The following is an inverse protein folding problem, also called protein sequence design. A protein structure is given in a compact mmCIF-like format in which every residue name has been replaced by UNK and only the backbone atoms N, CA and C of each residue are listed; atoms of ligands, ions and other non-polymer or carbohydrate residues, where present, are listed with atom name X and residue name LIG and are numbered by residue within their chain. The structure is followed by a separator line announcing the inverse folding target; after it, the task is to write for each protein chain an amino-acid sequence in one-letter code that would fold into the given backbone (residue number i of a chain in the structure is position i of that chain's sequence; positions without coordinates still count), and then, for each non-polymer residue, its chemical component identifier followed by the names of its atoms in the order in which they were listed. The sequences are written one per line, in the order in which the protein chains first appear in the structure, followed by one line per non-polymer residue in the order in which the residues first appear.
data_IF_314403552052
#
_entry.id   IF_314403552052
#
_cell.length_a   1.000
_cell.length_b   1.000
_cell.length_c   1.000
_cell.angle_alpha   90.00
_cell.angle_beta   90.00
_cell.angle_gamma   90.00
#
_symmetry.space_group_name_H-M   'P 1'
#
loop_
_entity.id
_entity.type
_entity.pdbx_description
1 polymer ?
#
# COMPACT_ATOMS: atom_id res chain seq x y z
N UNK A 1 31.04 4.31 -22.25
CA UNK A 1 29.88 4.41 -22.52
C UNK A 1 28.66 3.85 -21.05
N UNK A 2 28.20 4.49 -20.53
CA UNK A 2 27.16 3.87 -19.32
C UNK A 2 26.21 3.54 -20.46
N UNK A 3 25.97 2.02 -20.23
CA UNK A 3 24.32 1.20 -20.87
C UNK A 3 23.45 2.37 -20.09
N UNK A 4 22.80 3.02 -20.85
CA UNK A 4 21.27 3.04 -20.55
C UNK A 4 20.47 1.61 -19.86
N UNK A 5 20.77 1.39 -19.03
CA UNK A 5 19.83 0.65 -18.30
C UNK A 5 19.27 1.06 -18.28
N UNK A 6 17.86 1.16 -19.21
CA UNK A 6 16.79 1.53 -18.57
C UNK A 6 16.08 0.18 -17.93
N UNK A 7 15.35 0.56 -17.04
CA UNK A 7 15.10 -0.36 -15.82
C UNK A 7 13.46 -0.34 -16.60
N UNK A 8 13.31 -0.93 -17.58
CA UNK A 8 11.72 -1.19 -18.10
C UNK A 8 10.87 -1.87 -17.11
N UNK A 9 9.64 -0.16 -16.78
CA UNK A 9 8.92 -0.65 -16.07
C UNK A 9 7.61 -2.02 -16.52
N UNK A 10 7.59 -3.38 -16.55
CA UNK A 10 6.93 -4.03 -16.56
C UNK A 10 6.03 -3.67 -17.27
N UNK A 11 5.25 -4.07 -18.64
CA UNK A 11 3.77 -3.73 -18.95
C UNK A 11 2.63 -3.27 -18.45
N UNK A 12 3.01 -4.90 -17.69
CA UNK A 12 1.64 -5.09 -16.59
C UNK A 12 1.67 -4.31 -15.51
N UNK A 13 2.51 -3.45 -15.23
CA UNK A 13 2.45 -2.89 -13.89
C UNK A 13 2.09 -1.30 -14.78
N UNK A 14 1.96 -1.09 -15.60
CA UNK A 14 1.11 0.32 -16.12
C UNK A 14 0.02 -0.19 -16.99
N UNK A 15 -0.61 -1.08 -16.37
CA UNK A 15 -1.99 -1.12 -16.77
C UNK A 15 -2.89 -0.48 -15.91
N UNK A 16 -3.43 -0.42 -14.39
CA UNK A 16 -4.01 0.27 -14.37
C UNK A 16 -4.19 1.44 -13.80
N UNK A 17 -2.43 2.05 -14.58
CA UNK A 17 -2.41 3.21 -15.10
C UNK A 17 -3.32 4.19 -16.23
N UNK A 18 -3.52 3.15 -17.27
CA UNK A 18 -3.99 2.85 -18.59
C UNK A 18 -5.52 2.64 -18.27
N UNK A 19 -5.77 2.52 -17.23
CA UNK A 19 -7.71 2.41 -16.88
C UNK A 19 -7.72 0.87 -17.28
N UNK A 20 -9.21 0.22 -17.18
CA UNK A 20 -9.13 -0.95 -17.42
C UNK A 20 -9.12 -2.09 -16.67
N UNK A 21 -8.80 -2.36 -15.04
CA UNK A 21 -8.52 -3.27 -14.37
C UNK A 21 -9.83 -3.58 -13.33
N UNK A 22 -9.87 -4.74 -12.77
CA UNK A 22 -10.83 -4.65 -11.67
C UNK A 22 -10.12 -4.60 -10.31
N UNK A 23 -10.90 -4.55 -9.45
CA UNK A 23 -9.91 -3.96 -7.94
C UNK A 23 -9.33 -5.58 -7.99
N UNK A 24 -9.71 -7.09 -7.76
CA UNK A 24 -9.36 -7.90 -8.05
C UNK A 24 -8.04 -8.05 -8.91
N UNK A 25 -8.08 -7.36 -9.82
CA UNK A 25 -6.87 -7.15 -10.55
C UNK A 25 -5.72 -6.24 -10.35
N UNK A 26 -6.12 -5.34 -9.78
CA UNK A 26 -5.61 -3.97 -9.15
C UNK A 26 -4.38 -5.03 -7.72
N UNK A 27 -5.44 -5.61 -7.05
CA UNK A 27 -4.87 -5.75 -6.07
C UNK A 27 -3.24 -6.51 -6.28
N UNK A 28 -3.66 -7.80 -7.14
CA UNK A 28 -2.70 -8.84 -7.89
C UNK A 28 -1.79 -7.43 -8.16
N UNK A 29 -1.85 -6.79 -8.80
CA UNK A 29 -1.12 -6.02 -9.70
C UNK A 29 0.05 -5.10 -8.10
N UNK A 30 -0.86 -4.26 -7.75
CA UNK A 30 -0.04 -4.35 -6.46
C UNK A 30 0.84 -5.06 -5.89
N UNK A 31 0.58 -6.36 -5.74
CA UNK A 31 1.50 -7.57 -4.82
C UNK A 31 2.48 -7.22 -5.71
N UNK A 32 2.64 -7.27 -7.30
CA UNK A 32 3.77 -7.66 -8.22
C UNK A 32 4.42 -6.56 -8.26
N UNK A 33 4.18 -5.30 -7.47
CA UNK A 33 5.05 -4.38 -7.41
C UNK A 33 6.05 -4.47 -6.52
N UNK A 34 4.86 -4.67 -5.55
CA UNK A 34 5.63 -4.59 -3.82
C UNK A 34 6.86 -6.01 -3.87
N UNK A 35 6.72 -7.16 -4.65
CA UNK A 35 7.30 -7.88 -4.81
C UNK A 35 8.87 -8.08 -5.68
N UNK A 36 9.04 -7.28 -6.58
CA UNK A 36 9.60 -6.54 -7.15
C UNK A 36 10.32 -5.34 -6.62
N UNK A 37 10.00 -4.60 -5.37
CA UNK A 37 10.21 -4.13 -4.39
C UNK A 37 11.71 -4.87 -3.49
N UNK A 38 11.20 -6.17 -3.77
CA UNK A 38 12.13 -7.31 -2.97
C UNK A 38 11.13 -7.28 -1.64
N UNK A 39 9.94 -7.28 -1.28
CA UNK A 39 9.24 -7.78 -0.36
C UNK A 39 8.57 -9.41 -0.71
N UNK A 40 8.08 -10.21 1.14
CA UNK A 40 8.08 -10.94 0.46
C UNK A 40 6.15 -10.54 1.18
N UNK A 41 5.54 -10.48 -0.12
CA UNK A 41 3.81 -10.14 -0.17
C UNK A 41 3.13 -11.60 0.00
N UNK A 42 1.99 -11.23 0.94
CA UNK A 42 1.31 -12.43 1.16
C UNK A 42 -0.53 -11.69 0.67
N UNK A 43 -1.07 -12.13 0.04
CA UNK A 43 -2.11 -11.84 -0.83
C UNK A 43 -3.78 -12.52 -0.24
N UNK A 44 -4.14 -11.52 0.63
CA UNK A 44 -5.26 -12.10 1.75
C UNK A 44 -6.52 -12.18 1.04
N UNK A 45 -6.89 -10.94 0.79
CA UNK A 45 -8.02 -10.32 0.02
C UNK A 45 -9.41 -10.92 -0.47
N UNK A 46 -9.41 -10.69 -1.55
CA UNK A 46 -10.49 -12.18 -2.06
C UNK A 46 -9.91 -13.16 -2.28
N UNK A 47 -8.89 -13.78 -1.58
CA UNK A 47 -8.74 -14.98 -1.75
C UNK A 47 -9.05 -15.40 -0.36
N UNK A 48 -9.58 -14.78 0.22
CA UNK A 48 -10.22 -15.24 1.83
C UNK A 48 -11.75 -14.65 1.76
N UNK A 49 -12.59 -14.99 0.99
CA UNK A 49 -13.68 -14.04 0.89
C UNK A 49 -14.62 -14.08 2.01
N UNK A 50 -14.52 -14.71 2.83
CA UNK A 50 -15.20 -15.00 4.25
C UNK A 50 -14.64 -14.29 5.46
N UNK A 51 -13.96 -13.67 5.62
CA UNK A 51 -12.84 -13.11 6.23
C UNK A 51 -12.45 -11.24 5.99
N UNK A 52 -13.26 -10.96 7.22
CA UNK A 52 -12.92 -9.36 6.90
C UNK A 52 -11.48 -8.98 7.37
N UNK A 53 -10.64 -8.88 6.45
CA UNK A 53 -9.10 -8.31 6.42
C UNK A 53 -8.47 -8.07 5.16
N UNK A 54 -7.48 -7.60 5.43
CA UNK A 54 -7.19 -6.24 4.44
C UNK A 54 -5.79 -7.06 3.24
N UNK A 55 -6.18 -6.58 2.21
CA UNK A 55 -5.63 -6.86 1.14
C UNK A 55 -4.23 -8.01 1.15
N UNK A 56 -3.48 -7.07 1.79
CA UNK A 56 -1.49 -7.56 1.49
C UNK A 56 -1.37 -7.51 2.61
N UNK A 57 -0.45 -8.79 2.91
CA UNK A 57 0.36 -8.52 4.15
C UNK A 57 2.04 -8.53 3.96
N UNK A 58 2.91 -8.11 4.09
CA UNK A 58 4.40 -7.94 4.27
C UNK A 58 4.94 -9.20 5.36
N UNK A 59 5.54 -9.87 4.56
CA UNK A 59 6.17 -10.71 6.10
C UNK A 59 7.42 -10.57 6.03
N UNK A 60 7.89 -11.15 7.22
CA UNK A 60 9.32 -11.65 7.38
C UNK A 60 10.26 -9.90 8.25
N UNK A 61 9.22 -8.66 7.85
CA UNK A 61 9.74 -7.78 8.79
C UNK A 61 9.66 -7.84 10.07
N UNK A 62 10.21 -7.09 11.11
CA UNK A 62 10.51 -6.72 12.47
C UNK A 62 8.99 -6.46 12.96
N UNK A 63 8.25 -5.78 12.30
CA UNK A 63 7.23 -4.94 12.53
C UNK A 63 5.63 -5.65 11.59
N UNK A 64 4.60 -5.61 11.90
CA UNK A 64 3.49 -6.59 10.96
C UNK A 64 3.22 -5.05 9.75
N UNK A 65 3.06 -5.34 8.57
CA UNK A 65 3.03 -4.51 7.63
C UNK A 65 1.73 -4.87 7.05
N UNK A 66 0.63 -4.38 7.07
CA UNK A 66 -1.40 -4.71 6.23
C UNK A 66 -0.93 -3.10 5.65
N UNK A 67 -1.67 -3.95 4.59
CA UNK A 67 -1.85 -3.10 2.88
C UNK A 67 -3.62 -3.05 2.70
N UNK A 68 -3.93 -2.44 2.57
CA UNK A 68 -5.59 -1.96 1.64
C UNK A 68 -5.29 -1.21 0.36
N UNK A 69 -5.99 -1.78 -0.45
CA UNK A 69 -6.18 -1.70 -2.07
C UNK A 69 -7.04 -0.86 -2.67
N UNK A 70 -6.88 0.00 -3.09
CA UNK A 70 -8.33 0.89 -3.64
C UNK A 70 -8.19 1.35 -5.10
N UNK A 71 -8.92 0.81 -6.18
CA UNK A 71 -8.94 0.79 -7.66
C UNK A 71 -9.95 2.28 -7.94
N UNK A 72 -9.03 3.30 -7.31
CA UNK A 72 -9.79 4.61 -7.86
C UNK A 72 -8.73 5.48 -7.67
N UNK A 73 -8.82 6.15 -8.86
CA UNK A 73 -7.92 7.51 -9.51
C UNK A 73 -8.51 8.55 -8.76
N UNK A 74 -9.78 8.40 -8.02
CA UNK A 74 -10.02 9.82 -7.24
C UNK A 74 -10.41 9.12 -6.07
N UNK A 75 -10.09 8.31 -5.15
CA UNK A 75 -10.44 7.71 -3.75
C UNK A 75 -10.95 8.73 -2.93
N UNK A 76 -11.90 8.65 -2.09
CA UNK A 76 -12.19 9.52 -1.04
C UNK A 76 -12.42 8.20 0.25
N UNK A 77 -12.27 8.38 1.35
CA UNK A 77 -11.89 7.77 2.01
C UNK A 77 -13.90 8.01 3.28
N UNK A 78 -14.63 6.98 2.86
CA UNK A 78 -15.92 6.84 3.75
C UNK A 78 -16.17 6.23 4.84
N UNK A 79 -16.72 7.05 5.90
CA UNK A 79 -17.20 6.25 7.18
C UNK A 79 -17.18 4.90 7.15
N UNK A 80 -17.37 4.07 6.39
CA UNK A 80 -17.87 2.97 6.55
C UNK A 80 -16.14 2.24 6.38
N UNK A 81 -15.14 2.79 5.56
CA UNK A 81 -13.86 2.82 5.46
C UNK A 81 -13.19 3.21 6.27
N UNK A 82 -13.19 3.98 6.52
CA UNK A 82 -12.30 4.58 8.05
C UNK A 82 -12.50 3.49 9.23
N UNK A 83 -13.61 3.23 9.24
CA UNK A 83 -14.14 2.20 10.60
C UNK A 83 -13.25 0.72 9.99
N UNK A 84 -13.39 0.13 9.08
CA UNK A 84 -12.84 -0.88 8.58
C UNK A 84 -11.48 -1.07 8.56
N UNK A 85 -10.72 0.19 7.97
CA UNK A 85 -9.18 0.55 8.89
C UNK A 85 -8.87 0.08 10.02
N UNK A 86 -10.08 0.90 10.90
CA UNK A 86 -9.61 1.15 12.45
C UNK A 86 -9.27 -0.09 12.85
N UNK A 87 -10.72 -1.29 12.42
CA UNK A 87 -11.25 -2.61 12.74
C UNK A 87 -10.04 -3.42 12.29
N UNK A 88 -9.04 -3.47 11.04
CA UNK A 88 -7.70 -3.79 10.55
C UNK A 88 -6.48 -3.51 11.77
N UNK A 89 -6.15 -2.34 12.00
CA UNK A 89 -5.22 -1.99 13.12
C UNK A 89 -5.69 -2.63 14.11
N UNK A 90 -6.47 -2.53 14.62
CA UNK A 90 -6.83 -3.06 16.12
C UNK A 90 -6.70 -4.67 16.18
N UNK A 91 -7.15 -5.44 15.05
CA UNK A 91 -7.03 -6.87 14.82
C UNK A 91 -5.67 -6.93 14.79
N UNK A 92 -4.74 -6.34 13.63
CA UNK A 92 -3.63 -7.16 13.66
C UNK A 92 -2.99 -6.91 15.57
N UNK A 93 -3.12 -5.98 15.91
CA UNK A 93 -2.39 -5.04 16.85
C UNK A 93 -3.09 -6.56 18.17
N UNK A 94 -4.07 -6.75 18.48
CA UNK A 94 -4.56 -7.86 19.08
C UNK A 94 -3.63 -9.46 18.63
N UNK A 95 -3.39 -9.74 17.25
CA UNK A 95 -3.19 -11.39 17.11
C UNK A 95 -1.36 -11.01 17.34
N UNK A 96 -0.69 -9.93 17.19
CA UNK A 96 0.58 -10.03 17.27
C UNK A 96 1.21 -9.45 18.40
N UNK A 97 0.28 -8.49 19.27
CA UNK A 97 0.43 -7.95 20.07
C UNK A 97 1.52 -6.99 20.23
N UNK A 98 1.66 -5.79 19.13
CA UNK A 98 2.12 -4.66 18.78
C UNK A 98 2.02 -4.41 17.35
N UNK A 99 2.05 -2.68 17.19
CA UNK A 99 1.80 -1.71 16.29
C UNK A 99 2.44 -1.96 14.88
N UNK A 100 1.29 -2.10 14.01
CA UNK A 100 1.82 -2.71 12.34
C UNK A 100 1.64 -1.06 11.27
N UNK A 101 2.72 -1.54 10.30
CA UNK A 101 2.23 -0.28 9.26
C UNK A 101 1.22 -0.64 8.62
N UNK A 102 0.31 0.48 8.41
CA UNK A 102 -0.54 0.58 8.19
C UNK A 102 -0.59 0.92 6.76
N UNK A 103 -0.50 0.47 5.36
CA UNK A 103 -0.60 1.52 3.97
C UNK A 103 -1.48 1.19 3.06
N UNK A 104 -2.45 1.99 2.83
CA UNK A 104 -3.54 2.64 1.84
C UNK A 104 -2.69 2.78 0.07
N UNK A 105 -2.95 2.03 -0.67
CA UNK A 105 -2.62 2.22 -1.83
C UNK A 105 -4.06 2.39 -2.51
N UNK A 106 -3.79 3.91 -3.47
CA UNK A 106 -4.53 3.97 -4.13
C UNK A 106 -4.24 4.36 -5.73
N UNK A 107 -4.92 4.16 -6.96
CA UNK A 107 -4.49 5.30 -8.05
C UNK A 107 -4.35 6.66 -7.99
N UNK A 108 -5.46 7.30 -6.99
CA UNK A 108 -5.22 8.62 -6.75
C UNK A 108 -6.21 8.99 -5.12
N UNK A 109 -5.83 9.86 -4.85
CA UNK A 109 -6.85 11.00 -3.98
C UNK A 109 -7.13 12.08 -4.16
N UNK A 110 -8.86 12.21 -3.78
CA UNK A 110 -9.47 13.56 -3.87
C UNK A 110 -8.44 14.84 -3.11
N UNK A 111 -9.26 15.73 -3.19
CA UNK A 111 -8.70 16.67 -2.17
C UNK A 111 -9.16 16.69 -0.92
N UNK A 112 -10.31 16.32 -0.81
CA UNK A 112 -11.38 16.20 0.16
C UNK A 112 -10.93 14.96 1.20
N UNK A 113 -10.45 14.21 0.49
CA UNK A 113 -9.98 12.89 1.20
C UNK A 113 -8.86 13.07 2.19
N UNK A 114 -7.80 13.83 1.77
CA UNK A 114 -6.24 13.81 2.11
C UNK A 114 -6.70 14.62 3.95
N UNK A 115 -7.49 15.21 4.00
CA UNK A 115 -7.91 15.72 5.54
C UNK A 115 -8.48 14.65 6.31
N UNK A 116 -9.65 13.95 5.81
CA UNK A 116 -10.05 12.95 6.17
C UNK A 116 -8.85 11.40 6.59
N UNK A 117 -8.11 11.43 5.89
CA UNK A 117 -7.46 10.56 6.08
C UNK A 117 -5.74 10.99 7.07
N UNK A 118 -5.67 12.26 7.02
CA UNK A 118 -4.89 12.98 8.42
C UNK A 118 -5.23 12.81 9.39
N UNK A 119 -6.94 13.19 9.80
CA UNK A 119 -7.82 12.50 11.07
C UNK A 119 -7.26 10.80 11.17
N UNK A 120 -7.48 10.11 10.52
CA UNK A 120 -7.57 8.44 10.54
C UNK A 120 -5.91 7.96 10.59
N UNK A 121 -4.85 9.13 10.26
CA UNK A 121 -3.39 9.09 10.54
C UNK A 121 -3.68 9.49 12.14
N UNK A 122 -3.81 10.53 12.52
CA UNK A 122 -3.79 11.06 14.01
C UNK A 122 -4.45 10.39 15.44
N UNK A 123 -5.46 9.71 14.59
CA UNK A 123 -6.18 8.65 15.61
C UNK A 123 -5.82 7.40 15.86
N UNK A 124 -4.96 6.78 14.92
CA UNK A 124 -4.05 5.37 14.58
C UNK A 124 -3.25 5.74 15.90
N UNK A 125 -2.21 6.79 15.04
CA UNK A 125 -1.36 7.07 15.81
C UNK A 125 -0.93 7.57 17.62
N UNK A 126 -2.61 8.05 17.59
CA UNK A 126 -2.63 8.11 19.34
C UNK A 126 -2.90 7.12 19.92
N UNK A 127 -3.98 6.07 19.18
CA UNK A 127 -3.97 5.09 19.86
C UNK A 127 -2.56 3.69 19.93
N UNK A 128 -1.46 4.04 19.71
CA UNK A 128 -0.57 3.41 19.28
C UNK A 128 -0.55 2.04 18.72
N UNK A 129 -2.00 1.68 17.64
CA UNK A 129 -2.26 0.47 17.30
C UNK A 129 -2.11 0.72 15.82
N UNK A 130 -1.60 1.53 15.14
CA UNK A 130 -0.74 1.51 13.48
C UNK A 130 -0.21 2.74 13.34
N UNK A 131 0.66 2.82 12.65
CA UNK A 131 1.15 3.98 11.77
C UNK A 131 0.30 4.31 10.20
N UNK A 132 -0.02 5.13 10.53
CA UNK A 132 -0.74 4.94 9.10
C UNK A 132 -0.31 6.16 7.90
N UNK A 133 0.14 5.30 6.64
CA UNK A 133 0.51 5.75 5.47
C UNK A 133 -0.63 5.55 4.39
N UNK A 134 -0.45 6.70 3.15
CA UNK A 134 -1.61 6.64 1.88
C UNK A 134 -0.92 7.32 0.41
N UNK A 135 -0.49 6.35 0.43
CA UNK A 135 0.15 6.48 -1.47
C UNK A 135 -0.26 6.17 -2.27
N UNK A 136 -0.05 6.77 -3.54
CA UNK A 136 -0.34 6.47 -4.80
C UNK A 136 0.13 5.12 -5.48
N UNK A 137 -0.02 4.65 -6.37
CA UNK A 137 0.52 3.14 -6.57
C UNK A 137 1.39 3.83 -7.69
N UNK A 138 1.46 4.94 -8.77
CA UNK A 138 2.32 5.26 -9.50
C UNK A 138 3.67 6.11 -8.46
N UNK A 139 3.25 6.24 -7.38
CA UNK A 139 4.88 6.61 -6.63
C UNK A 139 5.31 5.50 -6.45
N UNK A 140 4.76 4.36 -5.84
CA UNK A 140 5.08 2.88 -6.03
C UNK A 140 6.17 2.50 -6.98
N UNK A 141 5.55 2.52 -8.14
CA UNK A 141 5.96 1.60 -9.40
C UNK A 141 7.06 2.65 -10.04
N UNK A 142 7.46 4.14 -9.41
CA UNK A 142 8.50 5.06 -9.88
C UNK A 142 9.59 4.39 -8.67
N UNK A 143 9.14 3.64 -7.76
CA UNK A 143 10.85 3.39 -7.04
C UNK A 143 11.43 2.13 -7.49
N UNK A 144 10.73 1.08 -8.69
CA UNK A 144 11.17 0.33 -9.62
C UNK A 144 12.60 0.32 -9.95
N UNK A 145 12.54 1.28 -11.14
CA UNK A 145 13.92 1.82 -11.57
C UNK A 145 15.26 2.32 -10.59
N UNK A 146 14.74 2.93 -9.40
CA UNK A 146 15.45 2.87 -8.59
C UNK A 146 15.94 1.85 -7.74
N UNK A 147 15.42 0.87 -7.80
CA UNK A 147 15.61 -0.60 -7.29
C UNK A 147 16.90 -1.15 -8.25
N UNK A 148 16.61 -1.42 -9.17
CA UNK A 148 17.11 -2.00 -10.00
C UNK A 148 18.12 -1.36 -9.80
N UNK A 149 18.60 0.08 -9.72
CA UNK A 149 19.58 0.51 -9.91
C UNK A 149 20.65 0.81 -8.92
N UNK A 150 20.17 0.01 -7.82
CA UNK A 150 20.84 -0.28 -6.46
C UNK A 150 20.84 0.90 -5.43
N UNK A 151 19.72 1.81 -6.02
CA UNK A 151 19.74 3.21 -5.35
C UNK A 151 18.71 3.12 -4.20
N UNK A 152 17.88 2.07 -3.78
CA UNK A 152 17.20 2.13 -3.08
C UNK A 152 17.63 1.30 -1.63
N UNK A 153 18.08 1.57 -0.77
CA UNK A 153 18.74 1.04 0.67
C UNK A 153 17.62 0.35 1.07
N UNK A 154 16.67 0.91 1.69
CA UNK A 154 15.10 0.53 2.30
C UNK A 154 13.64 1.20 1.59
N UNK A 155 13.43 -0.01 0.80
CA UNK A 155 12.56 0.32 0.04
C UNK A 155 10.85 0.27 1.10
N UNK A 156 11.04 -0.24 2.03
CA UNK A 156 9.72 0.13 3.35
C UNK A 156 9.71 1.84 3.55
N UNK A 157 11.22 2.29 4.11
CA UNK A 157 10.77 3.48 4.26
C UNK A 157 10.31 4.29 3.00
N UNK A 158 11.05 4.20 1.79
CA UNK A 158 10.93 4.94 0.35
C UNK A 158 9.29 4.99 0.13
N UNK A 159 8.95 4.00 0.48
CA UNK A 159 7.32 3.83 0.16
C UNK A 159 6.65 4.98 1.31
N UNK A 160 6.65 4.86 2.58
CA UNK A 160 6.42 5.47 3.57
C UNK A 160 6.85 6.95 3.25
N UNK A 161 7.62 7.86 2.56
CA UNK A 161 7.85 9.07 1.87
C UNK A 161 7.46 9.39 0.72
N UNK A 162 6.81 8.86 0.44
CA UNK A 162 5.44 8.75 -0.85
C UNK A 162 4.16 8.93 -0.38
N UNK A 163 4.17 8.98 1.17
CA UNK A 163 2.74 9.29 2.13
C UNK A 163 2.15 10.77 1.50
N UNK A 164 0.69 10.74 1.11
CA UNK A 164 -0.10 11.76 0.52
C UNK A 164 -0.33 12.74 1.78
N UNK A 165 0.09 12.32 2.94
CA UNK A 165 -0.42 12.44 4.17
C UNK A 165 0.61 12.71 5.47
#
# INVERSE_FOLDING_TARGET
MASEEVALIPPLLLKPILGGVSSEEFEDICCIALRLLGFKVEHLGYKRKYEDVWDLEIKGMMKPIIIDVKNSESYSLTANERRKLKDYADKKYKEENKPSDMILIALGFNSTCIDNLRELKRELDGTGMAWFYAVKYCDIISLLPKKAKGKIHDPLENIKECSVI
#
